data_IF_766048214973
#
_entry.id   IF_766048214973
#
_cell.length_a   1.000
_cell.length_b   1.000
_cell.length_c   1.000
_cell.angle_alpha   90.00
_cell.angle_beta   90.00
_cell.angle_gamma   90.00
#
_symmetry.space_group_name_H-M   'P 1'
#
loop_
_entity.id
_entity.type
_entity.pdbx_description
1 polymer ?
#
# COMPACT_ATOMS: atom_id res chain seq x y z
N UNK A 1 -36.13 42.87 12.24
CA UNK A 1 -35.79 42.24 10.94
C UNK A 1 -34.90 40.95 11.07
N UNK A 2 -35.31 39.62 10.47
CA UNK A 2 -34.51 38.62 10.70
C UNK A 2 -33.56 38.50 9.70
N UNK A 3 -32.41 38.22 10.12
CA UNK A 3 -30.71 38.05 9.68
C UNK A 3 -31.16 36.91 8.57
N UNK A 4 -31.72 36.94 7.80
CA UNK A 4 -31.45 35.71 6.51
C UNK A 4 -30.42 35.59 6.40
N UNK A 5 -29.54 34.63 6.81
CA UNK A 5 -28.45 34.07 6.83
C UNK A 5 -28.45 32.97 4.92
N UNK A 6 -27.84 33.54 3.89
CA UNK A 6 -27.71 33.07 2.80
C UNK A 6 -27.71 31.76 3.19
N UNK A 7 -27.97 30.58 2.04
CA UNK A 7 -27.86 29.32 2.69
C UNK A 7 -26.63 28.94 2.32
N UNK A 8 -25.65 28.76 3.43
CA UNK A 8 -24.18 28.03 3.43
C UNK A 8 -24.24 27.43 2.79
N UNK A 9 -23.60 26.68 2.07
CA UNK A 9 -23.12 25.74 0.80
C UNK A 9 -22.34 24.60 1.66
N UNK A 10 -22.56 23.44 1.80
CA UNK A 10 -22.14 22.93 2.56
C UNK A 10 -20.99 21.45 1.15
N UNK A 11 -20.01 20.19 1.91
CA UNK A 11 -19.24 20.01 0.97
C UNK A 11 -20.76 19.12 0.36
N UNK A 12 -21.43 18.39 1.26
CA UNK A 12 -22.66 17.49 0.27
C UNK A 12 -22.75 18.12 -0.52
N UNK A 13 -23.50 19.66 -0.61
CA UNK A 13 -24.11 20.59 -1.53
C UNK A 13 -23.13 20.91 -2.68
N UNK A 14 -21.96 21.07 -2.42
CA UNK A 14 -20.92 21.44 -3.58
C UNK A 14 -20.73 20.65 -4.44
N UNK A 15 -20.10 19.50 -3.47
CA UNK A 15 -20.03 17.83 -4.51
C UNK A 15 -20.95 17.53 -5.40
N UNK A 16 -22.61 17.68 -4.90
CA UNK A 16 -23.52 17.10 -5.47
C UNK A 16 -23.57 18.24 -6.96
N UNK A 17 -23.63 19.82 -6.74
CA UNK A 17 -23.32 20.13 -7.65
C UNK A 17 -22.29 20.02 -8.53
N UNK A 18 -21.13 19.94 -8.06
CA UNK A 18 -20.01 19.85 -8.88
C UNK A 18 -20.49 18.65 -9.80
N UNK A 19 -20.95 17.07 -9.09
CA UNK A 19 -21.44 16.15 -9.76
C UNK A 19 -22.39 16.17 -10.99
N UNK A 20 -23.68 17.40 -10.71
CA UNK A 20 -24.24 17.58 -11.85
C UNK A 20 -23.70 18.42 -13.59
N UNK A 21 -22.81 19.06 -12.96
CA UNK A 21 -22.00 19.76 -13.77
C UNK A 21 -20.97 18.82 -15.20
N UNK A 22 -20.58 17.77 -14.47
CA UNK A 22 -19.36 16.77 -15.27
C UNK A 22 -20.21 15.85 -15.61
N UNK A 23 -21.23 16.03 -16.36
CA UNK A 23 -21.67 15.33 -17.54
C UNK A 23 -20.71 14.15 -18.88
N UNK A 24 -20.04 14.76 -19.27
CA UNK A 24 -18.89 14.43 -20.46
C UNK A 24 -17.69 13.69 -19.44
N UNK A 25 -18.26 13.10 -18.80
CA UNK A 25 -16.73 12.18 -17.59
C UNK A 25 -17.14 11.00 -17.65
N UNK A 26 -16.39 9.64 -17.55
CA UNK A 26 -16.72 8.26 -17.32
C UNK A 26 -17.51 8.46 -15.92
N UNK A 27 -17.85 7.78 -15.34
CA UNK A 27 -18.53 7.30 -13.87
C UNK A 27 -17.26 7.41 -12.84
N UNK A 28 -16.02 6.51 -13.42
CA UNK A 28 -14.67 6.62 -12.76
C UNK A 28 -13.82 7.87 -12.54
N UNK A 29 -13.98 8.78 -14.00
CA UNK A 29 -13.35 10.43 -13.62
C UNK A 29 -14.13 11.02 -12.89
N UNK A 30 -15.53 10.90 -13.08
CA UNK A 30 -16.34 12.38 -12.51
C UNK A 30 -15.81 11.77 -10.84
N UNK A 31 -15.94 9.90 -10.42
CA UNK A 31 -15.58 9.85 -8.98
C UNK A 31 -14.08 10.36 -8.41
N UNK A 32 -12.94 10.53 -9.30
CA UNK A 32 -12.31 10.65 -8.98
C UNK A 32 -11.92 12.40 -8.61
N UNK A 33 -12.86 13.02 -10.08
CA UNK A 33 -12.46 14.99 -9.48
C UNK A 33 -13.79 14.99 -8.16
N UNK A 34 -14.36 14.48 -7.87
CA UNK A 34 -15.34 14.40 -6.52
C UNK A 34 -14.70 14.05 -5.33
N UNK A 35 -13.90 13.12 -5.08
CA UNK A 35 -12.67 12.33 -4.06
C UNK A 35 -11.50 13.76 -4.27
N UNK A 36 -10.94 14.38 -5.27
CA UNK A 36 -9.83 15.34 -4.89
C UNK A 36 -10.24 16.76 -4.53
N UNK A 37 -11.80 17.16 -5.00
CA UNK A 37 -12.89 18.22 -4.20
C UNK A 37 -12.38 18.25 -2.62
N UNK A 38 -13.09 16.89 -2.52
CA UNK A 38 -13.47 16.10 -1.22
C UNK A 38 -12.40 16.26 0.13
N UNK A 39 -11.00 15.88 -0.81
CA UNK A 39 -9.97 15.73 0.18
C UNK A 39 -9.20 17.42 0.21
N UNK A 40 -9.23 17.96 -0.77
CA UNK A 40 -9.33 19.65 -0.60
C UNK A 40 -9.74 20.53 0.79
N UNK A 41 -11.53 19.85 0.54
CA UNK A 41 -12.13 20.57 1.82
C UNK A 41 -11.74 20.04 3.17
N UNK A 42 -11.80 18.60 3.23
CA UNK A 42 -11.25 18.02 4.37
C UNK A 42 -10.19 18.66 5.05
N UNK A 43 -8.68 19.24 3.86
CA UNK A 43 -7.71 19.37 4.48
C UNK A 43 -7.55 20.92 4.63
N UNK A 44 -8.70 21.79 4.45
CA UNK A 44 -8.47 23.15 4.53
C UNK A 44 -9.31 22.94 6.11
N UNK A 45 -10.30 22.00 6.44
CA UNK A 45 -11.10 21.96 7.76
C UNK A 45 -10.06 21.53 8.82
N UNK A 46 -9.30 20.78 8.37
CA UNK A 46 -8.50 19.86 9.06
C UNK A 46 -7.04 21.34 9.46
N UNK A 47 -6.75 21.85 8.82
CA UNK A 47 -6.49 23.45 8.82
C UNK A 47 -6.88 24.44 9.36
N UNK A 48 -8.01 24.22 10.23
CA UNK A 48 -8.85 24.99 10.82
C UNK A 48 -9.44 26.60 10.57
N UNK A 49 -9.78 26.18 8.83
CA UNK A 49 -10.72 26.92 7.90
C UNK A 49 -12.32 26.22 7.95
N UNK A 50 -12.99 27.34 8.13
CA UNK A 50 -14.53 26.53 8.18
C UNK A 50 -14.91 26.18 6.95
N UNK A 51 -15.51 25.16 6.40
CA UNK A 51 -16.08 24.61 5.20
C UNK A 51 -16.81 25.07 4.19
N UNK A 52 -17.02 26.56 5.05
CA UNK A 52 -17.68 27.61 4.21
C UNK A 52 -16.65 28.42 3.07
N UNK A 53 -15.53 28.94 3.81
CA UNK A 53 -14.39 29.44 3.55
C UNK A 53 -13.67 28.39 2.34
N UNK A 54 -13.54 27.57 2.62
CA UNK A 54 -12.94 26.35 1.67
C UNK A 54 -13.59 26.70 0.34
N UNK A 55 -14.85 26.46 0.31
CA UNK A 55 -15.81 25.94 -0.68
C UNK A 55 -15.80 27.52 -1.04
N UNK A 56 -15.39 28.64 -0.83
CA UNK A 56 -16.01 29.63 -1.54
C UNK A 56 -14.37 30.31 -2.02
N UNK A 57 -13.18 29.72 -1.88
CA UNK A 57 -12.19 29.52 -2.11
C UNK A 57 -11.51 29.41 -3.38
N UNK A 58 -12.81 28.01 -3.73
CA UNK A 58 -13.04 27.38 -4.80
C UNK A 58 -13.60 27.90 -6.32
N UNK A 59 -14.35 28.48 -5.84
CA UNK A 59 -15.51 29.40 -6.39
C UNK A 59 -16.48 28.47 -6.83
N UNK A 60 -17.41 28.52 -7.91
CA UNK A 60 -18.70 28.10 -8.59
C UNK A 60 -18.50 26.70 -8.65
N UNK A 61 -19.05 25.63 -8.52
CA UNK A 61 -18.93 23.96 -9.06
C UNK A 61 -19.76 24.16 -10.15
N UNK A 62 -20.16 24.70 -10.33
CA UNK A 62 -20.49 25.27 -12.18
C UNK A 62 -19.44 25.32 -13.13
N UNK A 63 -18.52 26.56 -12.75
CA UNK A 63 -17.91 27.34 -13.31
C UNK A 63 -16.51 26.48 -13.03
N UNK A 64 -16.15 25.43 -11.98
CA UNK A 64 -15.31 24.48 -11.75
C UNK A 64 -15.27 23.05 -12.70
N UNK A 65 -17.25 22.57 -13.15
CA UNK A 65 -17.16 21.51 -13.75
C UNK A 65 -17.19 22.37 -15.50
N UNK A 66 -17.94 22.99 -15.72
CA UNK A 66 -17.65 23.54 -16.77
C UNK A 66 -16.03 23.68 -17.86
N UNK A 67 -15.05 24.60 -16.93
CA UNK A 67 -13.76 24.15 -16.85
C UNK A 67 -13.05 22.89 -16.55
N UNK A 68 -13.36 22.31 -16.59
CA UNK A 68 -13.32 20.89 -16.68
C UNK A 68 -13.74 20.03 -17.79
N UNK A 69 -14.98 20.14 -18.40
CA UNK A 69 -15.30 19.63 -19.19
C UNK A 69 -14.78 20.45 -20.45
N UNK A 70 -14.47 21.31 -20.32
CA UNK A 70 -14.27 21.94 -21.37
C UNK A 70 -12.35 21.90 -22.20
N UNK A 71 -12.07 21.53 -21.28
CA UNK A 71 -10.77 20.87 -21.33
C UNK A 71 -10.17 19.48 -21.35
N UNK A 72 -11.11 18.56 -20.84
CA UNK A 72 -11.39 17.67 -20.94
C UNK A 72 -11.86 17.13 -22.64
N UNK A 73 -12.67 17.76 -23.39
CA UNK A 73 -13.09 17.71 -24.70
C UNK A 73 -11.45 18.40 -25.43
N UNK A 74 -10.44 18.48 -25.18
CA UNK A 74 -9.17 18.86 -25.75
C UNK A 74 -8.30 17.93 -25.79
N UNK A 75 -8.28 17.39 -24.71
CA UNK A 75 -7.50 16.12 -24.28
C UNK A 75 -8.04 15.02 -23.95
N UNK A 76 -8.00 14.69 -25.75
CA UNK A 76 -8.27 12.67 -25.79
C UNK A 76 -7.35 12.02 -25.04
N UNK A 77 -7.29 11.03 -24.67
CA UNK A 77 -6.70 10.05 -23.59
C UNK A 77 -5.16 10.04 -24.18
N UNK A 78 -4.18 10.93 -23.40
CA UNK A 78 -3.20 10.74 -24.09
C UNK A 78 -2.19 9.07 -23.80
N UNK A 79 -2.30 8.35 -24.62
CA UNK A 79 -1.12 7.29 -24.46
C UNK A 79 -0.98 6.98 -23.36
N UNK A 80 0.06 6.12 -22.33
CA UNK A 80 0.68 6.51 -21.35
C UNK A 80 1.80 7.05 -21.90
N UNK A 81 2.07 8.17 -21.40
CA UNK A 81 3.38 8.84 -21.72
C UNK A 81 4.11 8.26 -22.72
N UNK A 82 4.69 8.17 -23.88
CA UNK A 82 6.02 7.90 -24.56
C UNK A 82 7.03 8.22 -24.35
N UNK A 83 8.18 7.67 -23.49
CA UNK A 83 9.61 7.37 -22.83
C UNK A 83 9.66 8.72 -23.17
N UNK A 84 9.57 10.07 -23.85
CA UNK A 84 9.72 11.12 -23.48
C UNK A 84 9.52 11.99 -22.53
N UNK A 85 10.09 11.89 -21.61
CA UNK A 85 10.03 12.81 -20.28
C UNK A 85 10.17 11.32 -19.04
N UNK A 86 10.78 10.53 -19.11
CA UNK A 86 11.30 10.12 -18.01
C UNK A 86 12.35 10.40 -17.36
N UNK A 87 11.99 10.88 -15.87
CA UNK A 87 13.39 11.51 -14.85
C UNK A 87 13.60 10.27 -14.64
N UNK A 88 15.42 10.04 -14.66
CA UNK A 88 16.13 9.03 -14.03
C UNK A 88 16.90 10.20 -12.44
N UNK A 89 16.78 9.39 -11.09
CA UNK A 89 17.10 10.28 -10.42
C UNK A 89 17.63 9.14 -9.16
N UNK A 90 19.26 9.05 -9.63
CA UNK A 90 20.43 7.84 -9.52
C UNK A 90 20.91 8.77 -8.11
N UNK A 91 21.65 7.67 -7.17
CA UNK A 91 22.53 7.90 -6.11
C UNK A 91 23.88 8.33 -6.82
N UNK A 92 24.90 8.94 -6.25
CA UNK A 92 26.15 9.16 -6.84
C UNK A 92 26.87 7.71 -6.42
N UNK A 93 26.67 7.41 -5.29
CA UNK A 93 27.65 5.97 -4.78
C UNK A 93 26.85 5.08 -4.24
N UNK A 94 27.12 4.00 -4.13
CA UNK A 94 26.30 2.56 -3.38
C UNK A 94 26.07 2.72 -2.24
N UNK A 95 24.83 2.82 -2.10
CA UNK A 95 23.87 3.12 -0.81
C UNK A 95 23.39 2.32 -0.01
N UNK A 96 24.27 2.03 1.44
CA UNK A 96 23.59 1.23 2.20
C UNK A 96 21.99 1.10 3.08
N UNK A 97 21.40 1.81 2.44
CA UNK A 97 19.97 2.57 2.81
C UNK A 97 18.95 3.48 1.72
N UNK A 98 17.81 3.02 1.30
CA UNK A 98 16.68 3.26 0.16
C UNK A 98 15.89 3.50 1.02
N UNK A 99 15.04 4.84 0.74
CA UNK A 99 14.03 5.84 1.44
C UNK A 99 13.57 5.93 0.47
N UNK A 100 12.67 5.42 0.28
CA UNK A 100 11.31 5.83 -0.85
C UNK A 100 9.79 6.18 -0.61
N UNK A 101 9.50 7.37 -0.63
CA UNK A 101 8.37 7.89 -0.09
C UNK A 101 7.42 8.97 -1.67
N UNK A 102 5.80 8.12 -1.57
CA UNK A 102 5.23 9.03 -2.43
C UNK A 102 4.01 9.09 -2.10
N UNK A 103 3.42 9.92 -2.33
CA UNK A 103 1.54 10.37 -2.51
C UNK A 103 1.14 9.95 -3.34
N UNK A 104 0.20 8.77 -3.16
CA UNK A 104 -1.07 8.41 -4.33
C UNK A 104 -0.16 7.74 -5.94
N UNK A 105 1.06 7.56 -5.76
CA UNK A 105 1.77 6.73 -6.63
C UNK A 105 1.77 5.17 -6.81
N UNK A 106 1.54 4.27 -7.48
CA UNK A 106 2.19 3.20 -7.86
C UNK A 106 3.57 2.81 -7.53
N UNK A 107 3.61 2.06 -6.98
CA UNK A 107 5.55 1.81 -6.72
C UNK A 107 5.81 0.51 -7.13
N UNK A 108 6.63 0.34 -8.08
CA UNK A 108 7.25 -0.97 -8.42
C UNK A 108 9.12 -0.99 -8.31
N UNK A 109 8.86 -2.24 -7.66
CA UNK A 109 10.39 -2.24 -6.97
C UNK A 109 10.75 -3.49 -7.77
N UNK A 110 12.12 -3.27 -8.60
CA UNK A 110 12.69 -4.10 -9.15
C UNK A 110 14.19 -4.17 -9.04
N UNK A 111 14.89 -5.29 -9.47
CA UNK A 111 16.22 -5.50 -9.79
C UNK A 111 16.51 -5.31 -10.92
N UNK A 112 17.96 -4.42 -11.08
CA UNK A 112 18.29 -4.32 -12.23
C UNK A 112 20.06 -4.61 -12.63
N UNK A 113 20.56 -6.05 -13.58
CA UNK A 113 21.77 -6.27 -13.75
C UNK A 113 22.77 -4.81 -14.43
N UNK A 114 21.98 -4.40 -15.15
CA UNK A 114 22.81 -3.05 -16.05
C UNK A 114 22.99 -1.41 -15.28
N UNK A 115 23.00 -1.67 -14.25
CA UNK A 115 22.54 -0.41 -12.83
C UNK A 115 23.86 -1.07 -11.86
N UNK A 116 24.69 -0.26 -11.34
CA UNK A 116 25.57 -0.11 -10.59
C UNK A 116 25.46 0.86 -9.21
N UNK A 117 24.59 1.70 -9.15
CA UNK A 117 23.62 2.67 -8.14
C UNK A 117 22.16 2.24 -8.65
N UNK A 118 21.49 2.71 -7.00
CA UNK A 118 20.19 2.63 -6.98
C UNK A 118 19.80 4.36 -7.95
N UNK A 119 18.06 3.76 -9.02
CA UNK A 119 17.66 4.49 -9.41
C UNK A 119 15.90 4.95 -9.10
N UNK A 120 15.82 5.75 -9.51
CA UNK A 120 14.09 6.11 -9.37
C UNK A 120 13.67 6.60 -10.84
N UNK A 121 12.88 6.14 -11.27
CA UNK A 121 12.45 6.40 -12.72
C UNK A 121 10.67 6.71 -12.53
N UNK A 122 10.88 8.17 -12.53
CA UNK A 122 9.47 8.75 -12.91
C UNK A 122 9.57 9.91 -13.43
N UNK A 123 8.04 10.51 -13.78
CA UNK A 123 7.87 11.80 -14.72
C UNK A 123 6.75 12.55 -13.84
N UNK A 124 7.38 13.68 -12.99
CA UNK A 124 6.78 14.47 -12.66
C UNK A 124 5.80 14.94 -13.47
N UNK A 125 4.74 15.47 -12.97
CA UNK A 125 3.51 16.64 -13.41
C UNK A 125 3.68 17.70 -12.81
N UNK A 126 3.16 19.04 -13.44
CA UNK A 126 3.23 20.50 -12.64
C UNK A 126 3.34 20.37 -10.87
N UNK A 127 1.62 19.84 -10.67
CA UNK A 127 1.56 19.92 -9.25
C UNK A 127 2.22 18.73 -8.03
N UNK A 128 3.69 18.13 -8.63
CA UNK A 128 4.25 17.00 -7.96
C UNK A 128 5.73 17.99 -7.56
N UNK A 129 5.82 17.65 -5.99
CA UNK A 129 7.29 18.22 -5.50
C UNK A 129 8.29 16.84 -5.32
N UNK A 130 9.25 16.99 -5.79
CA UNK A 130 10.45 16.00 -5.91
C UNK A 130 11.30 16.01 -4.97
N UNK A 131 11.96 15.87 -3.89
CA UNK A 131 12.99 16.25 -3.32
C UNK A 131 14.25 14.38 -2.92
N UNK A 132 15.21 15.22 -3.44
CA UNK A 132 16.35 13.69 -3.70
C UNK A 132 17.43 14.68 -2.55
N UNK A 133 17.84 13.39 -1.65
CA UNK A 133 19.07 13.41 -0.68
C UNK A 133 19.51 12.22 -0.84
N UNK A 134 21.23 12.38 -0.47
CA UNK A 134 22.15 11.30 -0.20
C UNK A 134 22.76 11.73 0.80
N UNK A 135 22.60 11.02 2.24
CA UNK A 135 23.72 11.32 3.57
C UNK A 135 23.53 9.95 4.26
N UNK A 136 24.73 10.01 4.44
CA UNK A 136 25.35 8.63 5.35
C UNK A 136 25.18 7.23 4.73
N UNK A 137 25.45 7.09 3.29
CA UNK A 137 24.97 5.61 2.47
C UNK A 137 23.53 5.76 2.70
N UNK A 138 22.78 7.00 2.82
CA UNK A 138 21.51 6.59 2.70
C UNK A 138 20.60 7.29 1.15
N UNK A 139 20.08 6.80 0.47
CA UNK A 139 19.59 7.25 -0.62
C UNK A 139 18.18 7.79 -0.63
N UNK A 140 17.61 8.88 -0.23
CA UNK A 140 15.73 9.21 0.01
C UNK A 140 15.36 9.66 -1.06
N UNK A 141 14.38 9.08 -1.95
CA UNK A 141 13.60 10.00 -2.69
C UNK A 141 11.78 10.43 -2.00
N UNK A 142 12.15 11.78 -1.92
CA UNK A 142 10.55 11.90 -1.42
C UNK A 142 9.62 12.57 -2.70
N UNK A 143 8.28 12.29 -2.89
CA UNK A 143 7.29 13.06 -3.55
C UNK A 143 5.93 12.89 -3.16
N UNK A 144 5.52 14.38 -3.10
CA UNK A 144 4.56 14.74 -2.78
C UNK A 144 3.79 15.78 -3.93
N UNK A 145 2.87 15.30 -3.35
CA UNK A 145 1.55 16.60 -4.46
C UNK A 145 1.44 17.49 -3.74
N UNK A 146 0.64 19.19 -4.49
CA UNK A 146 0.50 19.82 -3.52
C UNK A 146 -0.96 20.08 -4.87
N UNK A 147 -1.91 19.83 -3.53
CA UNK A 147 -2.99 19.81 -3.86
C UNK A 147 -3.74 21.38 -4.10
N UNK A 148 -4.35 21.55 -5.71
CA UNK A 148 -4.60 23.03 -5.19
C UNK A 148 -6.51 23.54 -6.06
N UNK A 149 -7.00 24.03 -6.33
CA UNK A 149 -8.66 24.00 -6.57
C UNK A 149 -8.57 23.72 -8.35
N UNK A 150 -7.26 24.10 -8.94
CA UNK A 150 -7.31 24.44 -10.85
C UNK A 150 -6.37 23.18 -11.00
N UNK A 151 -5.67 22.47 -10.37
CA UNK A 151 -4.82 21.62 -10.82
C UNK A 151 -5.35 20.39 -11.09
N UNK A 152 -6.74 19.90 -11.46
CA UNK A 152 -7.50 18.76 -11.61
C UNK A 152 -7.05 18.27 -12.96
N UNK A 153 -6.67 19.12 -13.93
CA UNK A 153 -5.96 18.36 -15.16
C UNK A 153 -5.08 16.95 -15.30
N UNK A 154 -4.51 17.71 -13.82
CA UNK A 154 -3.35 16.60 -13.62
C UNK A 154 -4.08 14.61 -13.31
N UNK A 155 -5.60 15.19 -12.62
CA UNK A 155 -6.11 13.65 -12.32
C UNK A 155 -6.49 13.22 -13.62
N UNK A 156 -6.78 13.41 -14.96
CA UNK A 156 -7.08 12.92 -15.95
C UNK A 156 -5.84 12.32 -17.29
N UNK A 157 -4.73 12.58 -16.60
CA UNK A 157 -3.47 11.83 -16.66
C UNK A 157 -3.86 10.23 -16.31
N UNK A 158 -3.64 8.97 -16.93
CA UNK A 158 -3.04 7.83 -17.25
C UNK A 158 -2.87 7.49 -15.90
N UNK A 159 -3.27 5.72 -15.35
CA UNK A 159 -2.25 5.26 -14.70
C UNK A 159 -0.78 5.81 -14.11
N UNK A 160 -0.34 6.35 -13.20
CA UNK A 160 1.07 7.37 -12.88
C UNK A 160 1.65 6.09 -11.81
N UNK A 161 3.29 5.63 -12.65
CA UNK A 161 3.35 5.04 -11.45
C UNK A 161 5.10 5.58 -11.23
N UNK A 162 5.79 5.14 -10.51
CA UNK A 162 7.13 5.30 -9.70
C UNK A 162 8.10 4.19 -10.16
N UNK A 163 8.82 3.58 -10.45
CA UNK A 163 9.95 2.89 -10.84
C UNK A 163 10.95 3.05 -10.09
N UNK A 164 11.76 1.83 -8.67
CA UNK A 164 12.78 1.66 -8.38
C UNK A 164 13.49 0.74 -8.68
N UNK A 165 15.00 0.98 -9.09
CA UNK A 165 15.60 0.12 -9.98
C UNK A 165 16.88 -0.08 -8.71
N UNK A 166 17.08 -1.17 -8.05
CA UNK A 166 18.05 -1.47 -7.10
C UNK A 166 19.37 -2.19 -8.22
N UNK A 167 20.32 -2.65 -7.71
CA UNK A 167 21.09 -3.44 -8.28
C UNK A 167 21.20 -4.96 -7.53
N UNK A 168 21.53 -5.43 -8.67
CA UNK A 168 21.14 -7.13 -8.42
C UNK A 168 22.27 -7.52 -6.52
N UNK A 169 23.28 -6.89 -6.57
CA UNK A 169 24.30 -6.88 -5.59
C UNK A 169 24.09 -5.76 -4.32
N UNK A 170 22.86 -5.13 -4.48
CA UNK A 170 22.05 -4.39 -3.27
C UNK A 170 21.55 -5.16 -1.77
N UNK A 171 22.39 -5.26 -1.02
CA UNK A 171 22.05 -5.88 0.58
C UNK A 171 21.76 -5.20 1.47
N UNK A 172 21.19 -3.70 1.24
CA UNK A 172 20.51 -2.72 2.07
C UNK A 172 19.56 -2.95 2.26
N UNK A 173 18.90 -1.85 2.90
CA UNK A 173 17.61 -1.41 3.90
C UNK A 173 16.60 -0.68 2.56
N UNK A 174 15.22 -1.52 2.24
CA UNK A 174 14.38 -0.58 1.62
C UNK A 174 13.38 -0.10 2.66
N UNK A 175 13.03 0.77 2.66
CA UNK A 175 12.31 1.75 3.43
C UNK A 175 11.15 2.12 2.13
N UNK A 176 10.25 1.43 1.91
CA UNK A 176 9.45 2.43 0.48
C UNK A 176 7.46 2.60 1.25
N UNK A 177 6.99 3.68 0.96
CA UNK A 177 6.13 3.98 1.51
C UNK A 177 5.08 4.90 0.69
N UNK A 178 3.59 4.70 0.62
CA UNK A 178 2.97 5.26 -0.01
C UNK A 178 1.57 5.40 0.55
N UNK A 179 0.43 6.30 0.45
CA UNK A 179 -0.59 6.22 1.19
C UNK A 179 -1.74 5.51 0.61
N UNK A 180 -2.02 5.95 -0.55
CA UNK A 180 -2.83 5.10 -1.38
C UNK A 180 -3.55 4.36 -2.71
N UNK A 181 -1.64 4.07 -3.03
CA UNK A 181 -1.72 3.52 -4.59
C UNK A 181 -0.78 2.24 -3.93
N UNK A 182 -1.08 1.35 -5.16
CA UNK A 182 -0.48 -0.36 -4.82
C UNK A 182 1.49 -0.41 -4.82
N UNK A 183 1.75 -1.30 -4.15
CA UNK A 183 3.58 -1.80 -4.12
C UNK A 183 3.05 -2.68 -4.82
N UNK A 184 4.07 -2.98 -5.65
CA UNK A 184 4.58 -4.07 -6.44
C UNK A 184 5.83 -4.79 -5.92
N UNK A 185 6.79 -5.36 -6.05
CA UNK A 185 7.89 -6.04 -5.17
C UNK A 185 8.04 -7.27 -5.94
N UNK A 186 9.01 -7.18 -6.94
CA UNK A 186 9.11 -8.70 -7.61
C UNK A 186 10.79 -8.72 -7.98
N UNK A 187 10.89 -10.25 -7.88
CA UNK A 187 12.24 -10.78 -8.23
C UNK A 187 13.71 -9.72 -7.35
N UNK A 188 13.26 -9.73 -5.94
CA UNK A 188 14.74 -8.98 -5.33
C UNK A 188 15.37 -10.52 -4.14
N UNK A 189 16.49 -10.61 -4.66
CA UNK A 189 17.55 -12.05 -4.08
C UNK A 189 18.47 -11.34 -2.88
N UNK A 190 18.52 -10.51 -2.72
CA UNK A 190 19.25 -10.00 -1.53
C UNK A 190 19.32 -9.31 -0.54
N UNK A 191 18.30 -8.69 -0.38
CA UNK A 191 17.17 -7.78 0.44
C UNK A 191 17.93 -8.06 1.81
N UNK A 192 18.40 -6.49 2.80
CA UNK A 192 18.96 -6.53 4.21
C UNK A 192 17.39 -6.78 5.03
N UNK A 193 17.17 -5.88 4.73
CA UNK A 193 15.76 -5.47 5.26
C UNK A 193 14.69 -4.76 4.56
N UNK A 194 13.55 -5.14 4.38
CA UNK A 194 12.42 -4.70 3.22
C UNK A 194 11.52 -4.24 3.82
N UNK A 195 11.17 -3.30 3.81
CA UNK A 195 9.87 -2.21 4.98
C UNK A 195 8.73 -1.86 3.63
N UNK A 196 7.83 -2.29 3.33
CA UNK A 196 6.42 -1.86 2.20
C UNK A 196 5.16 -1.57 3.19
N UNK A 197 5.07 -0.37 2.87
CA UNK A 197 3.96 0.26 3.96
C UNK A 197 3.18 1.25 2.36
N UNK A 198 1.32 0.80 2.90
CA UNK A 198 0.34 1.60 2.00
C UNK A 198 -0.53 1.80 3.05
N UNK A 199 -0.91 2.67 3.44
CA UNK A 199 -2.46 3.07 4.11
C UNK A 199 -3.79 2.38 3.44
N UNK A 200 -3.85 2.26 2.06
CA UNK A 200 -5.32 1.73 1.19
C UNK A 200 -5.52 0.89 -0.16
N UNK A 201 -4.16 0.74 -0.41
CA UNK A 201 -3.99 -0.15 -1.57
C UNK A 201 -3.19 -1.28 -1.35
N UNK A 202 -2.84 -2.35 -2.68
CA UNK A 202 -2.48 -3.24 -2.46
C UNK A 202 -1.02 -3.32 -2.24
N UNK A 203 -0.32 -4.72 -1.34
CA UNK A 203 0.59 -5.05 -1.81
C UNK A 203 1.21 -5.77 -2.16
N UNK A 204 2.00 -6.50 -3.29
CA UNK A 204 2.00 -7.65 -3.88
C UNK A 204 3.89 -7.32 -3.84
N UNK A 205 4.38 -9.00 -2.90
CA UNK A 205 5.87 -9.48 -2.90
C UNK A 205 6.15 -10.74 -3.22
N UNK A 206 6.66 -10.84 -4.14
CA UNK A 206 6.55 -11.92 -4.95
C UNK A 206 8.23 -12.31 -5.54
N UNK A 207 8.77 -13.80 -5.21
CA UNK A 207 10.01 -14.64 -5.58
C UNK A 207 11.19 -13.71 -4.83
N UNK A 208 11.04 -13.02 -3.85
CA UNK A 208 12.04 -11.95 -2.76
C UNK A 208 12.38 -12.54 -2.23
N UNK A 209 13.31 -12.38 -1.92
CA UNK A 209 14.70 -12.90 -0.63
C UNK A 209 15.24 -12.11 0.12
N UNK A 210 15.03 -11.70 1.36
CA UNK A 210 14.96 -10.83 2.40
C UNK A 210 15.77 -11.45 3.87
N UNK A 211 16.57 -10.81 4.71
CA UNK A 211 16.71 -11.30 6.03
C UNK A 211 15.61 -10.74 6.60
N UNK A 212 14.86 -9.48 6.68
CA UNK A 212 13.62 -9.13 7.41
C UNK A 212 12.75 -8.40 6.47
N UNK A 213 11.64 -9.08 6.38
CA UNK A 213 10.53 -8.73 5.94
C UNK A 213 9.10 -8.37 6.43
N UNK A 214 8.73 -6.49 6.19
CA UNK A 214 7.52 -6.28 6.74
C UNK A 214 6.96 -5.24 5.64
N UNK A 215 5.93 -5.65 5.58
CA UNK A 215 4.20 -5.42 4.90
C UNK A 215 3.02 -5.20 5.65
N UNK A 216 2.78 -3.99 5.11
CA UNK A 216 1.64 -2.99 6.12
C UNK A 216 0.84 -2.21 5.63
N UNK A 217 -0.47 -2.88 5.25
CA UNK A 217 -1.31 -1.84 4.61
C UNK A 217 -2.79 -2.08 5.57
N UNK A 218 -3.69 -1.37 5.48
CA UNK A 218 -5.17 -1.30 6.36
C UNK A 218 -6.30 -1.36 5.48
N UNK A 219 -6.12 -1.44 4.30
CA UNK A 219 -7.59 -1.44 3.72
C UNK A 219 -7.59 -2.52 2.47
N UNK A 220 -6.48 -2.86 1.81
CA UNK A 220 -6.60 -3.70 0.68
C UNK A 220 -5.44 -5.22 0.88
N UNK A 221 -5.71 -5.78 0.27
CA UNK A 221 -5.26 -7.28 -0.01
C UNK A 221 -3.35 -6.78 -0.21
N UNK A 222 -2.99 -7.97 0.68
CA UNK A 222 -1.34 -8.20 1.29
C UNK A 222 -1.23 -9.61 0.74
N UNK A 223 -0.65 -9.89 -0.40
CA UNK A 223 -0.25 -11.19 -1.06
C UNK A 223 1.53 -11.44 -1.04
N UNK A 224 1.80 -12.10 -0.45
CA UNK A 224 3.33 -13.06 -0.64
C UNK A 224 3.32 -14.22 -1.24
N UNK A 225 4.36 -14.89 -2.12
CA UNK A 225 4.68 -15.67 -2.64
C UNK A 225 5.42 -15.56 -3.10
N UNK A 226 6.60 -17.23 -3.16
CA UNK A 226 7.86 -17.63 -3.18
C UNK A 226 8.63 -16.77 -2.74
N UNK A 227 8.28 -16.11 -0.60
CA UNK A 227 9.28 -15.39 -0.45
C UNK A 227 9.92 -15.71 0.66
N UNK A 228 10.94 -16.07 0.64
CA UNK A 228 12.37 -16.51 1.80
C UNK A 228 13.23 -15.14 2.69
N UNK A 229 13.66 -15.49 3.74
CA UNK A 229 14.19 -15.10 4.56
C UNK A 229 14.59 -15.47 6.39
N UNK A 230 14.95 -14.40 7.30
CA UNK A 230 15.23 -14.93 8.21
C UNK A 230 13.90 -15.09 9.03
N UNK A 231 13.25 -13.65 8.97
CA UNK A 231 11.68 -12.93 9.79
C UNK A 231 10.79 -12.14 8.83
N UNK A 232 9.89 -12.55 8.73
CA UNK A 232 8.51 -12.11 8.38
C UNK A 232 7.56 -11.27 8.65
N UNK A 233 7.16 -10.43 8.87
CA UNK A 233 5.99 -9.89 9.54
C UNK A 233 4.82 -8.58 8.15
N UNK A 234 3.40 -9.49 8.12
CA UNK A 234 2.48 -8.64 7.08
C UNK A 234 1.61 -8.60 8.22
N UNK A 235 0.92 -7.77 7.44
CA UNK A 235 -0.30 -6.76 8.42
C UNK A 235 -1.19 -6.21 7.86
N UNK A 236 -2.65 -5.97 7.83
CA UNK A 236 -3.84 -5.84 7.54
C UNK A 236 -4.83 -5.69 8.16
N UNK A 237 -5.81 -4.42 8.17
CA UNK A 237 -6.82 -4.48 9.11
C UNK A 237 -7.89 -5.01 8.03
N UNK A 238 -8.33 -4.75 7.27
CA UNK A 238 -9.31 -5.04 6.10
C UNK A 238 -9.03 -6.00 5.04
N UNK A 239 -7.87 -5.78 4.60
CA UNK A 239 -7.80 -6.43 3.25
C UNK A 239 -7.23 -8.09 3.59
N UNK A 240 -7.62 -8.85 2.43
CA UNK A 240 -7.33 -10.21 2.50
C UNK A 240 -5.85 -10.68 3.14
N UNK A 241 -5.17 -11.57 3.97
CA UNK A 241 -3.66 -11.55 3.84
C UNK A 241 -3.61 -13.19 3.04
N UNK A 242 -2.48 -12.70 1.72
CA UNK A 242 -2.36 -14.05 1.63
C UNK A 242 -0.87 -14.68 1.71
N UNK A 243 -0.03 -15.42 1.82
CA UNK A 243 0.93 -16.14 1.87
C UNK A 243 0.95 -17.33 1.02
N UNK A 244 2.00 -17.69 0.34
CA UNK A 244 2.49 -18.52 -0.44
C UNK A 244 3.70 -19.33 -0.39
N UNK A 245 4.00 -20.13 -0.64
CA UNK A 245 5.74 -20.76 -1.23
C UNK A 245 6.33 -19.82 0.07
N UNK A 246 5.95 -19.66 1.60
CA UNK A 246 7.19 -18.72 2.12
C UNK A 246 7.95 -19.28 3.04
N UNK A 247 9.48 -18.86 3.11
CA UNK A 247 10.07 -19.74 4.01
C UNK A 247 10.94 -18.49 5.22
N UNK A 248 10.34 -18.89 6.75
CA UNK A 248 10.91 -17.79 7.16
C UNK A 248 11.42 -18.24 8.69
N UNK A 249 12.69 -18.95 8.91
CA UNK A 249 12.71 -20.01 9.99
C UNK A 249 12.90 -19.49 11.33
N UNK A 250 13.23 -17.96 11.73
CA UNK A 250 12.88 -17.60 12.90
C UNK A 250 11.38 -16.73 13.08
N UNK A 251 10.86 -16.33 12.22
CA UNK A 251 9.64 -15.90 12.48
C UNK A 251 8.86 -15.88 11.19
N UNK A 252 7.33 -15.73 10.88
CA UNK A 252 6.44 -15.96 10.16
C UNK A 252 5.05 -15.26 10.91
N UNK A 253 4.74 -13.70 10.96
CA UNK A 253 3.87 -13.36 11.87
C UNK A 253 2.61 -12.43 10.85
N UNK A 254 1.61 -13.53 10.81
CA UNK A 254 0.75 -12.61 9.53
C UNK A 254 -0.71 -12.46 10.51
N UNK A 255 -1.13 -11.43 10.56
CA UNK A 255 -2.02 -10.53 10.86
C UNK A 255 -3.32 -9.49 10.08
N UNK A 256 -4.11 -10.18 10.97
CA UNK A 256 -5.52 -9.02 9.87
C UNK A 256 -6.43 -9.12 11.05
N UNK A 257 -7.52 -8.10 10.88
CA UNK A 257 -8.67 -7.85 12.24
C UNK A 257 -9.86 -8.63 11.85
N UNK A 258 -10.35 -8.34 10.19
CA UNK A 258 -11.39 -8.33 9.66
C UNK A 258 -11.65 -9.10 8.30
N UNK A 259 -10.44 -9.74 8.15
CA UNK A 259 -10.15 -10.47 7.04
C UNK A 259 -9.52 -11.75 6.84
N UNK A 260 -9.80 -13.07 6.36
CA UNK A 260 -8.79 -14.36 6.26
C UNK A 260 -7.61 -13.72 6.08
N UNK A 261 -6.79 -14.97 6.87
CA UNK A 261 -5.70 -15.64 6.49
C UNK A 261 -5.69 -16.37 5.64
N UNK A 262 -4.94 -16.15 4.87
CA UNK A 262 -4.84 -17.69 3.63
C UNK A 262 -3.28 -18.12 3.78
N UNK A 263 -3.32 -18.96 3.92
CA UNK A 263 -1.34 -19.07 4.06
C UNK A 263 -1.25 -21.00 3.44
N UNK A 264 -0.68 -20.50 2.60
CA UNK A 264 -0.13 -22.72 1.87
C UNK A 264 0.93 -22.86 1.65
N UNK A 265 1.44 -23.78 2.29
CA UNK A 265 3.06 -24.21 1.92
C UNK A 265 4.13 -23.10 2.59
N UNK A 266 3.78 -23.17 3.63
CA UNK A 266 4.80 -22.03 4.68
C UNK A 266 5.88 -23.10 5.60
N UNK A 267 7.03 -22.67 5.37
CA UNK A 267 8.52 -23.60 6.02
C UNK A 267 8.64 -22.07 7.68
N UNK A 268 8.72 -22.24 8.63
CA UNK A 268 9.07 -21.33 9.86
C UNK A 268 9.13 -21.92 11.43
N UNK A 269 9.77 -22.07 11.99
CA UNK A 269 9.99 -22.34 13.11
C UNK A 269 9.15 -21.75 14.49
N UNK A 270 8.89 -20.25 13.82
CA UNK A 270 7.58 -19.50 14.79
C UNK A 270 6.58 -18.66 14.05
N UNK A 271 5.70 -19.23 14.37
CA UNK A 271 4.36 -18.89 13.16
C UNK A 271 3.01 -18.42 14.41
N UNK A 272 2.74 -16.89 13.96
CA UNK A 272 1.97 -16.37 14.09
C UNK A 272 0.78 -15.91 13.45
N UNK A 273 -0.55 -16.63 13.13
CA UNK A 273 -1.77 -15.77 12.42
C UNK A 273 -2.67 -15.76 13.35
N UNK A 274 -3.01 -14.51 13.17
CA UNK A 274 -4.30 -13.73 13.64
C UNK A 274 -5.22 -12.58 12.93
N UNK A 275 -6.28 -13.17 13.31
CA UNK A 275 -7.74 -12.57 12.94
C UNK A 275 -8.94 -12.39 14.03
N UNK A 276 -9.77 -11.56 14.14
CA UNK A 276 -10.44 -11.26 14.76
C UNK A 276 -12.17 -11.93 14.35
N UNK A 277 -12.22 -11.21 13.24
CA UNK A 277 -13.57 -11.83 12.65
C UNK A 277 -13.66 -12.56 11.37
N UNK A 278 -12.86 -13.14 11.03
CA UNK A 278 -12.85 -14.08 9.53
C UNK A 278 -11.87 -15.48 9.57
N UNK A 279 -11.93 -16.23 9.06
CA UNK A 279 -11.08 -17.91 9.24
C UNK A 279 -9.78 -17.38 8.61
N UNK A 280 -9.07 -18.67 9.54
CA UNK A 280 -7.62 -18.61 9.19
C UNK A 280 -7.51 -20.33 8.45
N UNK A 281 -6.82 -19.76 7.57
CA UNK A 281 -6.81 -21.55 7.02
C UNK A 281 -5.37 -21.41 6.62
N UNK A 282 -4.58 -22.50 6.79
CA UNK A 282 -2.70 -22.61 6.75
C UNK A 282 -2.56 -24.10 6.57
N UNK A 283 -1.48 -23.92 5.96
CA UNK A 283 -0.78 -25.53 5.71
C UNK A 283 0.74 -25.03 6.03
N UNK A 284 1.22 -25.81 6.68
CA UNK A 284 2.80 -25.21 7.07
C UNK A 284 3.10 -26.84 6.81
N UNK A 285 4.75 -26.79 6.75
CA UNK A 285 5.90 -28.11 6.43
C UNK A 285 6.24 -27.75 8.07
N UNK A 286 6.43 -29.36 8.11
CA UNK A 286 6.97 -29.70 9.61
C UNK A 286 6.16 -30.68 10.32
N UNK A 287 6.73 -31.41 11.49
CA UNK A 287 6.13 -32.31 12.15
C UNK A 287 5.51 -31.78 13.43
N UNK A 288 4.31 -32.28 13.48
CA UNK A 288 3.24 -31.64 14.87
C UNK A 288 4.18 -31.78 15.60
N UNK A 289 4.82 -32.61 16.20
CA UNK A 289 5.79 -33.07 17.35
C UNK A 289 6.62 -32.08 17.68
N UNK A 290 7.00 -31.46 16.56
CA UNK A 290 8.46 -30.19 16.86
C UNK A 290 7.66 -28.94 17.24
N UNK A 291 6.33 -29.16 17.42
CA UNK A 291 5.65 -27.22 17.28
C UNK A 291 4.89 -27.37 18.88
N UNK A 292 5.12 -26.76 19.48
CA UNK A 292 4.08 -25.81 20.55
C UNK A 292 3.19 -25.30 19.75
N UNK A 293 1.66 -25.70 19.83
CA UNK A 293 0.41 -25.05 19.32
C UNK A 293 -0.73 -24.39 20.17
N UNK A 294 -0.45 -23.65 19.96
CA UNK A 294 -1.69 -22.52 20.84
C UNK A 294 -2.83 -22.36 19.70
N UNK A 295 -4.16 -22.63 19.71
CA UNK A 295 -5.16 -22.52 19.23
C UNK A 295 -6.20 -21.72 19.64
N UNK A 296 -6.72 -20.70 19.13
CA UNK A 296 -7.86 -19.99 20.07
C UNK A 296 -8.81 -19.59 19.39
N UNK A 297 -10.11 -19.72 19.47
CA UNK A 297 -11.42 -19.05 18.67
C UNK A 297 -12.96 -19.22 20.20
N UNK A 298 -13.15 -18.14 20.35
CA UNK A 298 -14.51 -17.80 20.92
C UNK A 298 -15.51 -18.42 20.22
N UNK A 299 -16.21 -18.15 19.25
CA UNK A 299 -17.52 -18.38 18.10
C UNK A 299 -17.28 -19.77 17.32
N UNK A 300 -15.80 -20.01 16.86
CA UNK A 300 -15.45 -20.72 15.82
C UNK A 300 -15.07 -22.02 16.52
N UNK A 301 -14.47 -22.88 14.98
CA UNK A 301 -14.26 -24.31 15.18
C UNK A 301 -12.30 -23.97 14.87
N UNK A 302 -11.81 -25.12 15.61
CA UNK A 302 -10.42 -25.09 15.41
C UNK A 302 -10.24 -26.41 15.04
N UNK A 303 -9.50 -26.72 14.33
CA UNK A 303 -8.85 -28.45 13.50
C UNK A 303 -7.52 -28.72 14.44
N UNK A 304 -6.96 -27.15 15.56
CA UNK A 304 -5.72 -27.27 16.17
C UNK A 304 -6.16 -27.56 17.54
N UNK A 305 -5.42 -28.43 18.66
CA UNK A 305 -6.06 -28.62 19.76
C UNK A 305 -5.99 -27.46 20.28
N UNK A 306 -6.37 -26.49 21.62
CA UNK A 306 -6.51 -25.27 22.12
C UNK A 306 -5.11 -25.13 22.34
N UNK A 307 -4.17 -25.77 23.22
CA UNK A 307 -2.78 -25.85 23.72
C UNK A 307 -2.25 -27.59 23.79
N UNK A 308 -0.87 -27.48 22.98
CA UNK A 308 -0.43 -28.60 22.87
C UNK A 308 1.17 -27.76 22.95
N UNK A 309 2.14 -28.37 24.75
CA UNK A 309 3.33 -27.84 25.14
C UNK A 309 3.52 -28.96 25.40
N UNK A 310 5.19 -29.42 24.89
CA UNK A 310 5.80 -30.71 25.97
C UNK A 310 7.45 -30.50 25.84
N UNK A 311 8.06 -30.60 26.65
CA UNK A 311 8.99 -30.10 26.60
C UNK A 311 10.08 -30.82 25.09
N UNK A 312 11.39 -30.37 25.36
CA UNK A 312 11.88 -30.64 23.84
C UNK A 312 11.43 -30.08 22.52
N UNK A 313 9.88 -29.40 22.51
CA UNK A 313 9.53 -28.71 21.20
C UNK A 313 10.47 -27.70 20.70
N UNK A 314 10.56 -27.10 19.73
CA UNK A 314 11.83 -26.47 19.31
C UNK A 314 11.03 -25.20 18.34
N UNK A 315 10.14 -25.39 17.94
CA UNK A 315 9.15 -24.17 16.96
C UNK A 315 7.43 -24.18 17.78
N UNK A 316 7.31 -23.07 17.73
CA UNK A 316 5.95 -22.62 17.81
C UNK A 316 4.91 -22.24 16.95
N UNK A 317 3.39 -22.47 16.69
CA UNK A 317 2.30 -22.04 16.50
C UNK A 317 1.31 -21.58 17.20
N UNK A 318 0.85 -20.03 16.96
CA UNK A 318 -0.32 -19.75 17.38
C UNK A 318 -0.94 -19.09 16.36
N UNK A 319 -2.96 -19.95 16.23
CA UNK A 319 -3.70 -19.19 15.50
C UNK A 319 -4.76 -19.25 16.56
N UNK A 320 -4.88 -17.64 16.42
CA UNK A 320 -6.11 -16.66 17.30
C UNK A 320 -6.87 -16.30 16.26
N UNK A 321 -8.20 -16.35 16.43
CA UNK A 321 -9.50 -15.91 15.94
C UNK A 321 -10.91 -16.51 17.06
N UNK A 322 -11.48 -14.76 17.35
CA UNK A 322 -12.70 -14.47 17.95
C UNK A 322 -13.80 -15.09 17.42
N UNK A 323 -13.82 -14.63 15.99
CA UNK A 323 -15.25 -15.04 15.79
C UNK A 323 -15.53 -15.88 14.53
N UNK A 324 -14.58 -16.74 14.47
CA UNK A 324 -14.62 -17.66 12.53
C UNK A 324 -13.32 -19.02 13.15
N UNK A 325 -13.72 -19.91 12.18
CA UNK A 325 -12.73 -20.92 12.12
C UNK A 325 -11.25 -21.29 11.95
N UNK A 326 -10.48 -22.01 12.72
CA UNK A 326 -9.17 -22.06 12.37
C UNK A 326 -8.90 -23.56 11.78
N UNK A 327 -8.78 -23.44 10.48
CA UNK A 327 -8.13 -24.91 9.90
C UNK A 327 -6.48 -24.84 9.45
N UNK A 328 -6.04 -25.17 10.61
CA UNK A 328 -4.46 -25.34 10.11
C UNK A 328 -4.15 -26.89 10.09
N UNK A 329 -3.16 -27.05 9.27
CA UNK A 329 -2.79 -28.74 9.01
C UNK A 329 -1.30 -27.96 8.46
N UNK A 330 -0.36 -29.11 9.59
CA UNK A 330 1.35 -29.25 9.25
C UNK A 330 1.23 -30.71 8.65
N UNK A 331 2.38 -30.56 7.55
CA UNK A 331 2.42 -31.91 6.45
C UNK A 331 3.74 -32.02 6.67
N UNK A 332 4.21 -33.22 6.79
CA UNK A 332 5.95 -33.43 6.16
C UNK A 332 6.23 -33.01 4.87
N UNK A 333 7.56 -32.83 4.95
CA UNK A 333 8.39 -32.16 4.08
C UNK A 333 8.37 -33.30 3.19
#
# INVERSE_FOLDING_TARGET
MPLWREPTMTKETFLKELALGLTNLSQEERRRVLEYYGELICDGIENGKSEESVIQDFGSPKEIAASICAEYGRTAPRKPASSDGQHIYASKEPVGAIILTAQNLRIEVRENAQIETVQVLFSPLGNDHVAVTEENSTFSFCHTITMQPFFWRDLFHGARSLILEVPVNFSGSLSIQTCNAKITVDSLHSIGTGSFITSNACIFITSTVCRTLQARTSNSRLLLLNCSGESCTAKTSNGRLQAEDCRFPTRLSLHTSNSPVRAEQLSSNNVELKTCNAPIHATLHGDPRDYSIHSHTSNGRSSLPADWSFPGQACSLSAVTSNASIDVKLVPE
#
